data_IF_063574902448
#
_entry.id   IF_063574902448
#
_cell.length_a   1.000
_cell.length_b   1.000
_cell.length_c   1.000
_cell.angle_alpha   90.00
_cell.angle_beta   90.00
_cell.angle_gamma   90.00
#
_symmetry.space_group_name_H-M   'P 1'
#
loop_
_entity.id
_entity.type
_entity.pdbx_description
1 polymer ?
#
# COMPACT_ATOMS: atom_id res chain seq x y z
N UNK A 1 -8.24 -17.32 -21.13
CA UNK A 1 -6.60 -17.36 -21.26
C UNK A 1 -6.51 -16.40 -20.31
N UNK A 2 -5.50 -17.19 -19.31
CA UNK A 2 -4.17 -16.09 -18.97
C UNK A 2 -3.12 -15.86 -19.39
N UNK A 3 -3.20 -14.38 -19.17
CA UNK A 3 -2.32 -13.41 -19.77
C UNK A 3 -1.14 -13.68 -18.96
N UNK A 4 -0.19 -14.53 -19.28
CA UNK A 4 1.07 -14.66 -18.69
C UNK A 4 1.82 -13.67 -18.94
N UNK A 5 1.71 -12.54 -17.93
CA UNK A 5 3.27 -11.64 -18.24
C UNK A 5 4.11 -12.19 -17.94
N UNK A 6 5.38 -11.78 -18.74
CA UNK A 6 6.81 -12.57 -18.51
C UNK A 6 7.16 -11.69 -17.32
N UNK A 7 7.54 -11.75 -16.69
CA UNK A 7 8.30 -11.40 -15.28
C UNK A 7 9.26 -10.73 -16.38
N UNK A 8 9.33 -9.50 -17.01
CA UNK A 8 10.52 -8.86 -17.58
C UNK A 8 10.57 -7.66 -16.51
N UNK A 9 11.52 -7.39 -15.94
CA UNK A 9 12.46 -6.31 -15.72
C UNK A 9 11.36 -5.10 -15.81
N UNK A 10 10.65 -5.05 -14.49
CA UNK A 10 9.58 -3.64 -14.09
C UNK A 10 10.51 -2.44 -14.33
N UNK A 11 10.77 -1.58 -15.28
CA UNK A 11 11.73 -0.46 -15.59
C UNK A 11 11.13 0.48 -15.01
N UNK A 12 10.71 0.97 -13.20
CA UNK A 12 9.99 2.57 -13.19
C UNK A 12 10.11 3.74 -14.32
N UNK A 13 8.99 4.00 -15.13
CA UNK A 13 9.49 5.00 -15.54
C UNK A 13 9.18 6.19 -14.95
N UNK A 14 10.41 7.10 -14.43
CA UNK A 14 10.66 8.10 -13.42
C UNK A 14 10.03 9.18 -14.24
N UNK A 15 8.54 9.36 -13.84
CA UNK A 15 8.15 10.82 -13.99
C UNK A 15 8.47 11.64 -12.85
N UNK A 16 8.39 12.68 -12.86
CA UNK A 16 8.60 13.83 -11.93
C UNK A 16 7.39 14.46 -11.58
N UNK A 17 6.78 14.73 -10.37
CA UNK A 17 5.61 14.88 -10.05
C UNK A 17 4.80 15.92 -10.90
N UNK A 18 5.51 16.71 -11.75
CA UNK A 18 4.80 17.70 -12.43
C UNK A 18 4.52 17.15 -14.06
N UNK A 19 4.83 16.10 -14.35
CA UNK A 19 4.69 15.29 -15.57
C UNK A 19 3.65 13.73 -14.90
N UNK A 20 3.63 13.53 -13.96
CA UNK A 20 2.79 12.48 -13.27
C UNK A 20 1.35 13.41 -13.19
N UNK A 21 1.13 15.06 -12.98
CA UNK A 21 0.04 16.13 -12.83
C UNK A 21 -0.25 15.90 -14.30
N UNK A 22 0.99 16.24 -15.20
CA UNK A 22 -0.22 16.35 -16.28
C UNK A 22 -0.63 15.55 -16.85
N UNK A 23 0.11 14.18 -16.95
CA UNK A 23 -0.85 12.85 -17.51
C UNK A 23 -1.70 12.35 -16.79
N UNK A 24 -2.45 12.67 -15.59
CA UNK A 24 -3.16 12.45 -15.08
C UNK A 24 -4.53 13.48 -15.25
N UNK A 25 -4.12 15.11 -15.48
CA UNK A 25 -4.95 16.03 -16.05
C UNK A 25 -5.35 15.66 -17.32
N UNK A 26 -4.92 15.47 -18.16
CA UNK A 26 -4.75 15.06 -19.70
C UNK A 26 -6.01 13.91 -19.64
N UNK A 27 -5.74 13.15 -18.82
CA UNK A 27 -6.64 11.81 -18.99
C UNK A 27 -8.49 12.27 -18.49
N UNK A 28 -7.74 12.94 -17.29
CA UNK A 28 -9.04 13.52 -16.55
C UNK A 28 -10.25 14.52 -17.38
N UNK A 29 -9.88 15.66 -18.50
CA UNK A 29 -10.18 15.87 -18.91
C UNK A 29 -10.77 14.92 -20.00
N UNK A 30 -10.52 13.98 -20.68
CA UNK A 30 -10.98 13.18 -21.62
C UNK A 30 -12.53 12.21 -20.93
N UNK A 31 -12.24 12.69 -19.65
CA UNK A 31 -13.08 11.50 -18.59
C UNK A 31 -14.12 12.10 -18.63
N UNK A 32 -16.04 11.61 -18.50
CA UNK A 32 -17.38 12.51 -18.77
C UNK A 32 -17.33 11.93 -17.03
N UNK A 33 -17.95 13.04 -16.39
CA UNK A 33 -18.28 12.67 -14.71
C UNK A 33 -18.68 11.37 -14.66
N UNK A 34 -19.39 10.47 -15.11
CA UNK A 34 -19.80 9.11 -14.50
C UNK A 34 -18.54 8.44 -14.68
N UNK A 35 -17.67 8.35 -15.13
CA UNK A 35 -16.28 7.60 -15.58
C UNK A 35 -15.60 8.37 -14.08
N UNK A 36 -15.68 9.36 -14.20
CA UNK A 36 -14.81 10.09 -12.56
C UNK A 36 -15.41 9.46 -11.22
N UNK A 37 -16.71 9.82 -10.92
CA UNK A 37 -17.75 9.09 -9.92
C UNK A 37 -17.45 7.42 -9.97
N UNK A 38 -17.29 6.66 -10.77
CA UNK A 38 -17.09 5.29 -10.85
C UNK A 38 -15.87 4.99 -10.21
N UNK A 39 -14.80 5.92 -10.77
CA UNK A 39 -13.46 6.04 -10.08
C UNK A 39 -13.22 6.46 -8.59
N UNK A 40 -14.30 6.73 -7.92
CA UNK A 40 -14.05 7.02 -6.65
C UNK A 40 -14.43 6.00 -5.45
N UNK A 41 -15.35 4.94 -6.13
CA UNK A 41 -15.84 3.82 -5.50
C UNK A 41 -14.98 2.55 -5.49
N UNK A 42 -14.91 1.57 -4.60
CA UNK A 42 -14.65 0.49 -5.16
C UNK A 42 -15.73 -0.54 -5.70
N UNK A 43 -15.68 -0.99 -7.07
CA UNK A 43 -16.53 -2.25 -8.04
C UNK A 43 -16.93 -3.36 -7.24
N UNK A 44 -15.41 -3.80 -6.20
CA UNK A 44 -15.59 -5.07 -5.33
C UNK A 44 -15.03 -4.35 -3.84
N UNK A 45 -14.16 -5.62 -3.13
CA UNK A 45 -14.07 -5.39 -2.02
C UNK A 45 -12.69 -4.41 -1.68
N UNK A 46 -11.78 -4.82 -2.99
CA UNK A 46 -10.33 -3.83 -3.10
C UNK A 46 -10.46 -3.63 -4.69
N UNK A 47 -11.63 -3.47 -5.08
CA UNK A 47 -10.98 -3.19 -6.62
C UNK A 47 -11.71 -1.66 -7.28
N UNK A 48 -10.76 -0.93 -7.72
CA UNK A 48 -11.06 0.24 -8.52
C UNK A 48 -11.38 0.53 -9.47
N UNK A 49 -12.47 0.64 -10.33
CA UNK A 49 -12.92 0.46 -12.04
C UNK A 49 -12.25 1.38 -12.32
N UNK A 50 -11.83 0.62 -13.94
CA UNK A 50 -10.94 1.72 -14.89
C UNK A 50 -11.66 2.17 -15.88
N UNK A 51 -11.22 2.60 -16.46
CA UNK A 51 -11.64 3.57 -17.70
C UNK A 51 -11.52 2.91 -19.24
N UNK A 52 -11.66 1.40 -19.87
CA UNK A 52 -11.72 0.97 -20.69
C UNK A 52 -11.30 2.19 -21.83
N UNK A 53 -12.05 2.79 -22.80
CA UNK A 53 -11.81 3.59 -23.27
C UNK A 53 -10.89 4.26 -23.42
N UNK A 54 -10.07 4.61 -22.25
CA UNK A 54 -9.38 5.87 -22.12
C UNK A 54 -8.22 4.36 -21.78
N UNK A 55 -8.41 3.22 -21.98
CA UNK A 55 -6.62 2.45 -21.54
C UNK A 55 -6.33 2.48 -20.08
N UNK A 56 -7.25 2.89 -19.54
CA UNK A 56 -6.48 2.81 -17.67
C UNK A 56 -6.92 1.82 -17.28
N UNK A 57 -6.69 1.03 -16.94
CA UNK A 57 -6.93 -0.64 -16.32
C UNK A 57 -7.66 -0.64 -14.95
N UNK A 58 -8.38 -1.20 -14.35
CA UNK A 58 -8.88 -1.63 -13.44
C UNK A 58 -7.60 -1.91 -12.13
N UNK A 59 -8.31 -1.13 -11.39
CA UNK A 59 -6.94 -0.80 -9.76
C UNK A 59 -7.63 -1.62 -9.14
N UNK A 60 -6.05 -2.68 -9.10
CA UNK A 60 -6.37 -3.94 -7.95
C UNK A 60 -5.30 -3.42 -6.67
N UNK A 61 -6.12 -3.66 -5.39
CA UNK A 61 -5.44 -3.80 -4.13
C UNK A 61 -5.51 -4.79 -3.56
N UNK A 62 -5.05 -4.83 -2.74
CA UNK A 62 -4.49 -6.02 -1.74
C UNK A 62 -4.32 -5.40 0.06
N UNK A 63 -4.49 -6.07 1.08
CA UNK A 63 -3.81 -6.51 2.37
C UNK A 63 -2.43 -7.17 1.98
N UNK A 64 -1.42 -6.43 2.71
CA UNK A 64 -1.31 -5.96 4.09
C UNK A 64 0.25 -5.57 4.19
N UNK A 65 0.70 -5.15 5.26
CA UNK A 65 2.21 -4.86 5.76
C UNK A 65 2.88 -6.16 5.40
N UNK A 66 2.57 -7.42 5.63
CA UNK A 66 2.94 -8.23 6.21
C UNK A 66 2.82 -9.67 5.12
N UNK A 67 2.44 -9.25 3.79
CA UNK A 67 2.03 -10.17 2.87
C UNK A 67 1.17 -9.93 2.33
N UNK A 68 0.94 -10.18 0.69
CA UNK A 68 0.11 -9.99 -0.18
C UNK A 68 -1.52 -11.06 0.19
N UNK A 69 -2.11 -10.52 0.37
CA UNK A 69 -3.60 -11.52 0.94
C UNK A 69 -4.12 -12.55 -0.05
N UNK A 70 -4.31 -11.26 -1.09
CA UNK A 70 -5.18 -11.55 -2.80
C UNK A 70 -4.28 -12.92 -3.66
N UNK A 71 -5.27 -13.29 -4.13
CA UNK A 71 -4.85 -14.22 -5.11
C UNK A 71 -3.94 -15.69 -5.07
N UNK A 72 -4.13 -16.25 -4.05
CA UNK A 72 -3.61 -17.90 -3.19
C UNK A 72 -2.47 -17.18 -2.38
N UNK A 73 -2.06 -18.65 -2.46
CA UNK A 73 -0.82 -18.37 -1.26
C UNK A 73 0.55 -17.63 -1.32
N UNK A 74 0.66 -16.77 -0.14
CA UNK A 74 1.66 -15.65 -0.33
C UNK A 74 2.72 -16.04 0.39
N UNK A 75 4.09 -15.73 0.52
CA UNK A 75 4.90 -15.16 2.10
C UNK A 75 4.06 -14.48 2.90
N UNK A 76 4.29 -15.42 3.81
CA UNK A 76 4.01 -14.61 5.16
C UNK A 76 5.68 -13.69 6.03
N UNK A 77 5.33 -12.58 6.23
CA UNK A 77 6.67 -11.94 6.38
C UNK A 77 6.36 -11.86 7.80
N UNK A 78 6.92 -11.27 8.57
CA UNK A 78 7.66 -10.71 10.14
C UNK A 78 6.35 -9.71 10.26
N UNK A 79 5.82 -10.02 11.61
CA UNK A 79 5.40 -8.93 12.01
C UNK A 79 5.92 -7.55 11.84
N UNK A 80 5.14 -6.30 11.59
CA UNK A 80 6.14 -5.15 11.42
C UNK A 80 7.00 -4.84 12.70
N UNK A 81 5.87 -4.88 13.56
CA UNK A 81 6.84 -5.22 15.24
C UNK A 81 8.63 -5.77 15.00
N UNK A 82 8.37 -7.02 14.75
CA UNK A 82 9.35 -7.93 14.92
C UNK A 82 10.52 -6.92 14.07
N UNK A 83 10.50 -6.19 12.65
CA UNK A 83 10.86 -5.81 11.67
C UNK A 83 11.49 -4.75 12.42
N UNK A 84 10.53 -3.61 12.78
CA UNK A 84 11.45 -2.51 13.53
C UNK A 84 11.79 -2.91 14.87
N UNK A 85 11.96 -4.07 15.43
CA UNK A 85 12.70 -4.35 16.57
C UNK A 85 14.36 -4.75 15.61
N UNK A 86 14.51 -5.20 14.89
CA UNK A 86 16.22 -5.28 13.90
C UNK A 86 16.35 -3.90 14.18
N UNK A 87 16.19 -2.62 14.03
CA UNK A 87 16.46 -1.45 13.57
C UNK A 87 17.55 -1.20 12.76
N UNK A 88 17.06 -2.24 11.97
CA UNK A 88 17.51 -2.73 10.63
C UNK A 88 16.99 -1.77 9.44
N UNK A 89 16.95 -0.61 8.79
CA UNK A 89 16.89 0.30 7.17
C UNK A 89 16.62 -0.53 5.66
N UNK A 90 17.81 -1.39 6.43
CA UNK A 90 17.93 -2.19 4.57
C UNK A 90 17.15 -3.19 4.46
N UNK A 91 17.38 -3.58 5.99
CA UNK A 91 15.96 -4.96 5.77
C UNK A 91 15.06 -4.71 5.84
N UNK A 92 14.33 -3.40 6.36
CA UNK A 92 12.91 -3.29 5.96
C UNK A 92 12.97 -2.68 4.28
N UNK A 93 13.69 -2.20 3.53
CA UNK A 93 13.91 -1.91 2.48
C UNK A 93 13.94 -2.87 1.81
N UNK A 94 14.62 -4.27 2.14
CA UNK A 94 14.34 -5.86 0.94
C UNK A 94 13.13 -6.43 1.34
N UNK A 95 12.48 -6.18 2.19
CA UNK A 95 11.30 -6.70 2.82
C UNK A 95 10.06 -5.84 2.13
N UNK A 96 10.32 -4.86 1.85
CA UNK A 96 8.92 -4.10 1.38
C UNK A 96 9.22 -4.46 -0.48
N UNK A 97 11.00 -4.57 -0.69
CA UNK A 97 10.91 -4.71 -2.06
C UNK A 97 10.82 -6.31 -2.24
N UNK A 98 10.63 -6.98 -1.38
CA UNK A 98 9.98 -8.54 -1.91
C UNK A 98 8.41 -8.64 -1.85
N UNK A 99 7.88 -7.88 -0.74
CA UNK A 99 6.30 -7.62 -0.87
C UNK A 99 6.00 -7.13 -2.28
N UNK A 100 6.57 -5.91 -2.44
CA UNK A 100 5.85 -5.31 -3.98
C UNK A 100 6.10 -6.32 -5.26
N UNK A 101 7.28 -7.13 -5.24
CA UNK A 101 7.76 -8.33 -6.17
C UNK A 101 6.33 -9.23 -5.83
N UNK A 102 6.23 -9.55 -4.93
CA UNK A 102 4.65 -10.93 -4.86
C UNK A 102 3.90 -10.02 -5.50
N UNK A 103 3.34 -8.60 -4.80
CA UNK A 103 2.36 -7.92 -5.62
C UNK A 103 2.42 -8.14 -7.10
N UNK A 104 3.64 -7.21 -7.40
CA UNK A 104 3.17 -7.90 -9.14
C UNK A 104 3.02 -8.94 -9.76
N UNK A 105 3.82 -10.24 -8.99
CA UNK A 105 3.27 -11.27 -9.60
C UNK A 105 2.00 -11.57 -9.60
N UNK A 106 1.31 -10.70 -8.90
CA UNK A 106 -0.42 -10.99 -8.69
C UNK A 106 -1.30 -9.71 -9.42
N UNK A 107 -0.10 -8.87 -10.20
CA UNK A 107 -1.46 -8.12 -10.87
C UNK A 107 -1.99 -7.27 -9.80
N UNK A 108 -1.35 -6.79 -8.26
CA UNK A 108 -1.72 -5.84 -7.95
C UNK A 108 -1.04 -4.74 -7.57
N UNK A 109 -1.86 -3.44 -7.96
CA UNK A 109 -1.49 -1.90 -8.01
C UNK A 109 -0.95 -0.99 -6.67
N UNK A 110 -1.85 -1.75 -5.77
CA UNK A 110 -1.82 -0.81 -4.26
C UNK A 110 -1.68 -2.18 -3.30
N UNK A 111 -0.67 -1.62 -2.56
CA UNK A 111 -0.21 -2.55 -0.97
C UNK A 111 -0.88 -1.54 0.06
N UNK A 112 -1.91 -1.94 0.91
CA UNK A 112 -2.35 -1.66 2.51
C UNK A 112 -0.85 -1.43 3.39
N UNK A 113 -0.20 -0.56 3.00
CA UNK A 113 0.70 -1.18 4.42
C UNK A 113 1.59 0.41 3.86
N UNK A 114 2.96 0.39 4.67
CA UNK A 114 2.81 0.08 6.07
C UNK A 114 1.62 0.76 7.35
N UNK A 115 1.92 -0.22 8.57
CA UNK A 115 1.00 0.05 9.44
C UNK A 115 1.86 0.75 10.30
N UNK A 116 1.49 2.66 10.42
CA UNK A 116 2.30 3.58 11.05
C UNK A 116 1.58 4.24 12.31
N UNK A 117 0.84 3.42 12.74
CA UNK A 117 -0.19 4.47 13.89
C UNK A 117 1.37 3.73 14.87
N UNK A 118 1.06 4.62 16.11
CA UNK A 118 1.86 4.45 17.12
C UNK A 118 1.54 3.63 18.81
N UNK A 119 2.16 2.67 18.90
CA UNK A 119 1.14 1.93 19.84
C UNK A 119 1.80 2.47 21.59
N UNK A 120 0.23 3.13 21.86
CA UNK A 120 0.11 4.02 23.31
C UNK A 120 -0.43 3.26 24.23
N UNK A 121 -1.47 2.36 23.58
CA UNK A 121 -2.09 1.46 24.45
C UNK A 121 -1.73 -0.25 23.93
N UNK A 122 -0.54 -0.75 25.10
CA UNK A 122 -0.25 -1.88 24.75
C UNK A 122 -0.68 -3.06 24.43
N UNK A 123 -2.35 -2.90 24.68
CA UNK A 123 -3.42 -4.20 24.83
C UNK A 123 -4.63 -3.93 23.43
N UNK A 124 -3.95 -2.96 22.22
CA UNK A 124 -4.65 -2.73 21.01
C UNK A 124 -3.56 -4.07 20.30
N UNK A 125 -5.40 -4.65 19.37
CA UNK A 125 -5.12 -5.66 19.18
C UNK A 125 -4.41 -6.20 17.74
N UNK A 126 -4.11 -4.27 17.15
CA UNK A 126 -3.51 -4.55 16.17
C UNK A 126 -2.10 -3.97 15.96
N UNK A 127 -1.81 -3.67 17.06
CA UNK A 127 0.24 -3.37 17.55
C UNK A 127 1.09 -4.30 16.69
N UNK A 128 1.00 -5.55 16.89
CA UNK A 128 2.02 -6.24 15.81
C UNK A 128 1.88 -5.71 14.15
N UNK A 129 1.08 -4.52 13.53
CA UNK A 129 0.93 -4.49 12.47
C UNK A 129 1.63 -3.27 12.52
N UNK A 130 1.95 -2.63 13.52
CA UNK A 130 2.77 -1.15 13.43
C UNK A 130 4.00 -1.46 14.14
N UNK A 131 5.04 -0.23 14.03
CA UNK A 131 6.36 0.12 13.74
C UNK A 131 7.05 0.12 15.69
N UNK A 132 5.78 0.09 16.80
CA UNK A 132 6.27 0.38 17.77
C UNK A 132 5.58 1.89 18.49
N UNK A 133 5.94 2.04 19.35
CA UNK A 133 5.97 3.29 20.53
C UNK A 133 6.80 4.38 19.94
N UNK A 134 8.07 4.85 19.22
CA UNK A 134 8.81 5.51 19.19
C UNK A 134 8.36 6.10 17.57
N UNK A 135 8.03 7.06 17.48
CA UNK A 135 7.49 7.96 15.97
C UNK A 135 8.68 8.22 14.91
N UNK A 136 9.93 8.34 15.79
CA UNK A 136 11.37 8.32 14.96
C UNK A 136 11.94 7.05 14.63
N UNK A 137 12.04 5.73 14.82
CA UNK A 137 12.05 4.66 14.62
C UNK A 137 11.00 3.63 13.64
N UNK A 138 9.67 4.18 14.11
CA UNK A 138 8.62 4.07 13.35
C UNK A 138 9.19 4.65 11.89
N UNK A 139 9.03 6.13 11.38
CA UNK A 139 9.54 6.78 10.90
C UNK A 139 10.73 6.21 9.68
N UNK A 140 12.19 5.66 10.90
CA UNK A 140 12.96 5.50 9.55
C UNK A 140 13.02 3.87 9.47
N UNK A 141 11.69 3.06 9.81
CA UNK A 141 11.66 1.52 9.36
C UNK A 141 10.66 1.76 8.16
N UNK A 142 9.66 2.90 7.96
CA UNK A 142 8.46 2.97 7.07
C UNK A 142 8.66 3.60 6.14
N UNK A 143 9.92 4.19 5.76
CA UNK A 143 10.36 4.84 4.81
C UNK A 143 11.08 4.30 3.65
N UNK A 144 12.05 3.05 4.58
CA UNK A 144 13.02 2.27 3.42
C UNK A 144 11.78 1.12 2.83
N UNK A 145 10.60 0.40 3.83
CA UNK A 145 9.58 -0.16 3.04
C UNK A 145 9.19 0.50 2.58
N UNK A 146 8.37 1.60 2.30
CA UNK A 146 7.46 1.86 1.03
C UNK A 146 8.20 2.23 -0.07
N UNK A 147 9.75 2.75 -0.08
CA UNK A 147 10.64 3.27 -0.68
C UNK A 147 10.77 1.35 -1.65
N UNK A 148 10.93 0.77 -1.06
CA UNK A 148 10.96 -1.14 -1.33
C UNK A 148 9.99 -1.28 -2.05
N UNK A 149 8.80 -0.94 -1.53
CA UNK A 149 7.21 -1.51 -2.54
C UNK A 149 7.54 -1.12 -3.44
N UNK A 150 7.34 0.63 -3.53
CA UNK A 150 7.11 1.07 -4.66
C UNK A 150 8.47 1.62 -6.15
N UNK A 151 9.83 0.52 -5.52
CA UNK A 151 10.52 0.16 -6.71
C UNK A 151 10.34 -0.72 -7.65
N UNK A 152 9.40 -1.97 -6.69
CA UNK A 152 8.26 -2.53 -7.61
C UNK A 152 7.38 -1.95 -8.68
N UNK A 153 7.18 -0.80 -8.48
CA UNK A 153 6.00 -0.11 -9.22
C UNK A 153 4.65 0.02 -8.25
N UNK A 154 4.81 -0.92 -7.36
CA UNK A 154 3.32 -0.94 -6.64
C UNK A 154 3.10 0.05 -5.69
N UNK A 155 2.39 0.89 -5.61
CA UNK A 155 1.82 1.70 -4.88
C UNK A 155 1.73 1.42 -3.72
N UNK A 156 2.30 1.84 -2.18
CA UNK A 156 2.72 1.83 -0.77
C UNK A 156 1.18 2.70 -0.51
N UNK A 157 0.51 2.43 0.84
CA UNK A 157 -0.89 3.30 1.58
C UNK A 157 -0.26 3.00 3.15
N UNK A 158 1.08 3.97 3.23
CA UNK A 158 0.54 4.40 4.68
C UNK A 158 -0.21 4.19 5.78
N UNK A 159 -0.52 3.42 6.43
CA UNK A 159 -2.06 3.82 7.54
C UNK A 159 -1.91 3.53 8.83
N UNK A 160 -2.47 3.48 9.42
CA UNK A 160 -4.07 4.59 9.03
C UNK A 160 -3.69 5.58 9.79
N UNK A 161 -4.02 6.88 9.14
CA UNK A 161 -4.03 7.72 9.55
C UNK A 161 -5.31 8.81 10.14
N UNK A 162 -5.00 8.76 11.40
CA UNK A 162 -4.38 8.85 12.53
C UNK A 162 -4.80 8.63 13.54
N UNK A 163 -3.74 8.36 14.91
CA UNK A 163 -4.35 7.80 16.15
C UNK A 163 -5.77 6.50 15.70
N UNK A 164 -5.48 5.64 15.46
CA UNK A 164 -6.15 4.13 15.81
C UNK A 164 -5.62 3.53 16.41
N UNK A 165 -5.48 3.60 18.05
CA UNK A 165 -4.03 3.06 18.81
C UNK A 165 -4.86 2.31 19.51
N UNK A 166 -6.18 2.04 19.39
CA UNK A 166 -7.18 0.82 20.04
C UNK A 166 -8.20 0.15 19.13
N UNK A 167 -8.46 -1.20 19.25
CA UNK A 167 -10.08 -1.50 18.22
C UNK A 167 -11.34 -1.34 18.96
N UNK A 168 -10.97 -1.36 19.94
CA UNK A 168 -12.42 -1.03 21.52
C UNK A 168 -12.68 0.25 20.38
N UNK A 169 -14.09 0.09 19.85
CA UNK A 169 -14.90 1.33 19.76
C UNK A 169 -14.16 2.19 18.27
N UNK A 170 -13.23 1.30 17.94
CA UNK A 170 -12.35 2.63 16.90
C UNK A 170 -13.14 3.49 16.08
N UNK A 171 -14.63 2.94 15.22
CA UNK A 171 -15.59 3.52 14.48
C UNK A 171 -16.29 4.62 15.16
N UNK A 172 -16.30 4.79 16.55
CA UNK A 172 -17.12 5.80 17.30
C UNK A 172 -16.48 6.62 17.85
N UNK A 173 -14.70 5.96 18.52
CA UNK A 173 -13.98 6.89 19.33
C UNK A 173 -13.63 8.19 19.35
N UNK A 174 -13.70 9.06 20.28
CA UNK A 174 -12.36 10.08 19.79
C UNK A 174 -11.68 10.24 20.40
N UNK A 175 -10.62 10.51 19.36
CA UNK A 175 -8.95 10.11 20.17
C UNK A 175 -8.81 12.17 20.20
N UNK A 176 -8.41 12.30 21.25
CA UNK A 176 -7.56 13.75 21.57
C UNK A 176 -6.52 13.37 21.68
N UNK A 177 -5.41 14.04 20.59
CA UNK A 177 -4.01 14.09 20.58
C UNK A 177 -3.15 15.50 20.99
#
# INVERSE_FOLDING_TARGET
AACTIQAGEYIPVKLSPKQVDAKANALLKQMTLREKVRMMAFENILDVPGVERLHIPTLVMSDASLGVRRFGASTAYPASAALASTWNRKLAFLEGRQIGSDCRARGVHVIFGPGVNIVREPQNGRNFEYLGEDPYLAGQIAAPWIRGVQSQGVAACAKHYVANEQETDRIDINEII
#
